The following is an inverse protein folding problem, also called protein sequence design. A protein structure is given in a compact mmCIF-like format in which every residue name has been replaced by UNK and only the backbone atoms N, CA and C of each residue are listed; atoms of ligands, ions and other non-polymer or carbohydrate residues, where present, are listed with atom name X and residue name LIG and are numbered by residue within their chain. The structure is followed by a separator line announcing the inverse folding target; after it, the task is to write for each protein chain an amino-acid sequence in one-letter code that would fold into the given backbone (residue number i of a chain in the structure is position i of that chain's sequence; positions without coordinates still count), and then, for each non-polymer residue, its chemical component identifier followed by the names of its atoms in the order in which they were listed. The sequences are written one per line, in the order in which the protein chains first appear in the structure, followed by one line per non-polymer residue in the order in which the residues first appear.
data_IF_220128379087
#
_entry.id   IF_220128379087
#
_cell.length_a   1.000
_cell.length_b   1.000
_cell.length_c   1.000
_cell.angle_alpha   90.00
_cell.angle_beta   90.00
_cell.angle_gamma   90.00
#
_symmetry.space_group_name_H-M   'P 1'
#
loop_
_entity.id
_entity.type
_entity.pdbx_description
1 polymer ?
#
# COMPACT_ATOMS: atom_id res chain seq x y z
N UNK A 1 -15.24 0.90 4.05
CA UNK A 1 -16.44 0.53 4.21
C UNK A 1 -16.29 0.71 6.05
N UNK A 2 -17.02 1.46 5.92
CA UNK A 2 -17.73 1.16 7.53
C UNK A 2 -18.57 0.32 7.60
N UNK A 3 -18.02 -0.94 8.77
CA UNK A 3 -19.51 -1.93 9.34
C UNK A 3 -19.14 -3.29 8.66
N UNK A 4 -18.39 -3.67 7.55
CA UNK A 4 -18.39 -5.32 7.41
C UNK A 4 -17.17 -5.67 7.68
N UNK A 5 -16.76 -6.49 8.69
CA UNK A 5 -15.62 -7.20 8.95
C UNK A 5 -14.54 -6.50 9.42
N UNK A 6 -14.24 -5.46 9.97
CA UNK A 6 -13.34 -4.97 10.68
C UNK A 6 -11.92 -5.70 10.56
N UNK A 7 -11.69 -6.53 9.62
CA UNK A 7 -10.57 -7.84 9.98
C UNK A 7 -9.31 -6.71 9.60
N UNK A 8 -7.74 -7.28 10.26
CA UNK A 8 -6.64 -6.31 9.92
C UNK A 8 -6.19 -6.89 8.47
N UNK A 9 -5.87 -6.13 7.72
CA UNK A 9 -5.18 -6.26 6.37
C UNK A 9 -4.11 -5.99 5.79
N UNK A 10 -3.68 -6.95 5.61
CA UNK A 10 -1.56 -6.66 5.04
C UNK A 10 -1.94 -6.60 3.67
N UNK A 11 -1.65 -5.28 2.83
CA UNK A 11 -1.79 -5.47 1.04
C UNK A 11 0.35 -5.70 0.82
N UNK A 12 0.67 -6.75 0.44
CA UNK A 12 2.11 -6.69 -0.47
C UNK A 12 2.19 -6.22 -1.84
N UNK A 13 2.14 -5.46 -2.09
CA UNK A 13 2.64 -5.03 -3.77
C UNK A 13 1.37 -4.97 -4.26
N UNK A 14 1.31 -6.14 -5.36
CA UNK A 14 -0.33 -5.59 -5.87
C UNK A 14 -1.49 -6.00 -4.58
N UNK A 15 -1.04 -6.64 -3.77
CA UNK A 15 -2.24 -6.31 -2.71
C UNK A 15 -2.16 -4.96 -2.16
N UNK A 16 -1.41 -4.29 -2.42
CA UNK A 16 -1.74 -2.57 -1.77
C UNK A 16 -2.51 -2.02 -3.03
N UNK A 17 -1.91 -2.34 -4.18
CA UNK A 17 -2.27 -1.84 -5.39
C UNK A 17 -4.34 -2.25 -5.60
N UNK A 18 -4.32 -3.75 -5.25
CA UNK A 18 -5.85 -4.05 -5.05
C UNK A 18 -6.48 -3.10 -4.16
N UNK A 19 -6.15 -3.07 -2.76
CA UNK A 19 -6.60 -2.30 -2.32
C UNK A 19 -7.22 -0.80 -2.44
N UNK A 20 -6.03 0.20 -3.13
CA UNK A 20 -6.40 1.45 -3.62
C UNK A 20 -7.40 1.24 -4.53
N UNK A 21 -7.57 0.10 -5.89
CA UNK A 21 -8.79 0.17 -6.90
C UNK A 21 -9.94 0.22 -5.70
N UNK A 22 -10.08 -1.45 -4.83
CA UNK A 22 -11.23 -1.67 -3.87
C UNK A 22 -11.84 -0.23 -3.38
N UNK A 23 -11.09 0.64 -2.89
CA UNK A 23 -11.41 1.98 -2.35
C UNK A 23 -11.75 3.08 -3.22
N UNK A 24 -10.76 3.17 -4.37
CA UNK A 24 -11.15 3.81 -5.33
C UNK A 24 -12.75 3.61 -5.79
N UNK A 25 -12.97 2.55 -6.08
CA UNK A 25 -14.67 1.64 -6.40
C UNK A 25 -15.55 2.17 -5.46
N UNK A 26 -15.33 1.29 -4.42
CA UNK A 26 -16.59 1.46 -2.91
C UNK A 26 -16.43 2.58 -2.10
N UNK A 27 -15.44 3.66 -1.92
CA UNK A 27 -15.69 4.44 -1.04
C UNK A 27 -15.48 5.66 -1.81
N UNK A 28 -14.64 5.99 -3.20
CA UNK A 28 -14.90 7.33 -3.97
C UNK A 28 -15.69 7.18 -4.68
N UNK A 29 -16.49 5.81 -5.27
CA UNK A 29 -17.70 5.61 -6.04
C UNK A 29 -17.30 5.73 -7.87
N UNK A 30 -15.27 5.42 -7.94
CA UNK A 30 -15.09 5.41 -9.21
C UNK A 30 -14.97 4.07 -9.69
N UNK A 31 -16.59 3.80 -10.32
CA UNK A 31 -17.12 2.31 -10.23
C UNK A 31 -15.98 1.58 -11.30
N UNK A 32 -15.42 1.99 -12.27
CA UNK A 32 -14.33 1.35 -13.40
C UNK A 32 -13.01 1.76 -12.94
N UNK A 33 -12.54 2.17 -11.43
CA UNK A 33 -11.26 2.55 -11.40
C UNK A 33 -10.30 0.92 -11.51
N UNK A 34 -9.08 1.06 -11.87
CA UNK A 34 -8.25 -0.20 -12.46
C UNK A 34 -7.16 -0.56 -12.21
N UNK A 35 -6.14 -1.20 -12.69
CA UNK A 35 -4.91 -0.54 -12.59
C UNK A 35 -4.57 -0.91 -14.46
N UNK A 36 -3.52 -0.19 -15.12
CA UNK A 36 -3.56 -0.21 -16.59
C UNK A 36 -3.15 -1.69 -17.16
N UNK A 37 -2.54 -1.90 -15.80
CA UNK A 37 -2.11 -3.76 -16.03
C UNK A 37 -2.97 -4.57 -16.35
N UNK A 38 -4.01 -4.13 -15.69
CA UNK A 38 -5.47 -5.35 -15.98
C UNK A 38 -6.49 -5.25 -16.65
N UNK A 39 -6.60 -3.66 -17.22
CA UNK A 39 -7.42 -2.99 -18.15
C UNK A 39 -6.68 -1.90 -18.58
N UNK A 40 -6.40 -1.81 -19.83
CA UNK A 40 -5.41 -1.32 -20.20
C UNK A 40 -6.38 0.14 -20.79
N UNK A 41 -7.56 0.09 -20.78
CA UNK A 41 -8.68 1.35 -21.41
C UNK A 41 -9.54 1.58 -20.33
N UNK A 42 -9.11 1.33 -18.60
CA UNK A 42 -10.04 1.58 -17.59
C UNK A 42 -10.18 3.40 -17.68
N UNK A 43 -11.44 3.57 -17.43
CA UNK A 43 -11.33 4.92 -17.06
C UNK A 43 -10.82 6.06 -16.28
N UNK A 44 -10.92 5.30 -15.19
CA UNK A 44 -9.77 5.46 -13.95
C UNK A 44 -8.23 4.70 -13.49
N UNK A 45 -7.78 5.12 -14.40
CA UNK A 45 -6.07 4.23 -14.12
C UNK A 45 -5.47 4.86 -12.71
N UNK A 46 -5.86 4.05 -11.44
CA UNK A 46 -5.72 4.60 -10.38
C UNK A 46 -4.12 4.33 -9.73
N UNK A 47 -3.70 2.89 -10.42
CA UNK A 47 -2.37 2.19 -10.83
C UNK A 47 -2.34 2.47 -12.20
N UNK A 48 -1.47 2.93 -12.38
CA UNK A 48 -0.70 2.89 -13.71
C UNK A 48 0.85 3.01 -13.93
N UNK A 49 1.21 2.86 -15.20
CA UNK A 49 2.95 3.36 -15.21
C UNK A 49 3.20 4.75 -14.93
N UNK A 50 4.47 4.97 -14.70
CA UNK A 50 4.88 6.28 -14.87
C UNK A 50 5.22 6.81 -16.31
N UNK A 51 4.89 8.25 -16.28
CA UNK A 51 5.25 8.77 -17.74
C UNK A 51 6.32 8.40 -18.09
N UNK A 52 7.51 8.60 -17.48
CA UNK A 52 8.86 8.33 -17.45
C UNK A 52 9.14 6.84 -18.14
N UNK A 53 8.41 6.05 -17.61
CA UNK A 53 8.31 4.46 -17.67
C UNK A 53 7.54 4.27 -19.19
N UNK A 54 6.94 4.54 -19.45
CA UNK A 54 6.12 4.41 -21.12
C UNK A 54 6.89 4.83 -22.22
N UNK A 55 8.19 5.23 -22.04
CA UNK A 55 8.81 5.65 -23.24
C UNK A 55 9.82 4.86 -22.97
N UNK A 56 10.40 4.06 -21.91
CA UNK A 56 11.22 3.19 -21.81
C UNK A 56 10.95 1.38 -21.90
N UNK A 57 9.41 1.14 -22.55
CA UNK A 57 9.45 -0.06 -22.79
C UNK A 57 9.21 -0.29 -24.05
N UNK A 58 9.77 0.06 -24.87
CA UNK A 58 10.22 -0.33 -26.25
C UNK A 58 11.45 -1.18 -25.37
N UNK A 59 12.60 -1.29 -24.70
CA UNK A 59 13.90 -1.49 -24.67
C UNK A 59 13.45 -2.48 -23.20
N UNK A 60 12.28 -3.12 -22.67
CA UNK A 60 11.67 -3.92 -21.63
C UNK A 60 13.20 -4.10 -20.18
N UNK A 61 12.89 -2.79 -20.08
CA UNK A 61 13.10 -2.67 -18.45
C UNK A 61 13.07 -1.45 -17.50
N UNK A 62 11.60 -1.29 -17.51
CA UNK A 62 11.23 -0.47 -16.18
C UNK A 62 10.58 -0.56 -14.59
N UNK A 63 10.81 -2.06 -14.75
CA UNK A 63 11.00 -2.78 -13.62
C UNK A 63 11.78 -2.18 -12.49
N UNK A 64 11.09 -1.30 -11.13
CA UNK A 64 12.01 -0.62 -10.13
C UNK A 64 12.26 -2.28 -9.09
N UNK A 65 13.28 -2.46 -9.12
CA UNK A 65 13.67 -3.07 -8.47
C UNK A 65 14.92 -3.06 -7.47
N UNK A 66 15.14 -3.77 -6.50
CA UNK A 66 16.45 -3.82 -5.23
C UNK A 66 15.80 -2.70 -4.68
N UNK A 67 16.28 -2.10 -3.68
CA UNK A 67 16.57 -1.75 -1.98
C UNK A 67 16.43 -0.10 -2.02
N UNK A 68 14.93 0.14 -1.99
CA UNK A 68 14.73 2.11 -1.90
C UNK A 68 14.40 3.17 -0.72
N UNK A 69 14.72 3.91 -0.61
CA UNK A 69 14.39 4.65 0.61
C UNK A 69 12.79 4.92 0.62
N UNK A 70 12.33 4.75 1.37
CA UNK A 70 10.46 5.29 2.07
C UNK A 70 10.75 6.34 3.31
N UNK A 71 10.05 7.29 3.15
CA UNK A 71 10.09 8.37 4.46
C UNK A 71 8.92 8.20 4.94
N UNK A 72 8.32 7.93 6.20
CA UNK A 72 7.38 7.53 6.94
C UNK A 72 7.10 8.84 7.76
N UNK A 73 5.09 9.31 7.58
CA UNK A 73 5.20 10.45 8.00
C UNK A 73 4.92 10.16 9.93
N UNK A 74 5.22 10.77 10.50
CA UNK A 74 5.08 10.45 11.76
C UNK A 74 3.33 10.84 12.41
N UNK A 75 3.04 9.98 13.78
CA UNK A 75 1.99 9.88 13.88
C UNK A 75 0.63 9.10 13.53
N UNK A 76 1.59 8.35 12.47
CA UNK A 76 0.83 7.51 11.45
C UNK A 76 1.16 5.65 12.25
N UNK A 77 0.51 4.65 11.87
CA UNK A 77 0.52 3.75 12.52
C UNK A 77 1.60 2.73 11.87
N UNK A 78 2.15 2.67 10.66
CA UNK A 78 3.66 2.72 10.17
C UNK A 78 4.31 3.08 11.07
N UNK A 79 4.86 4.14 11.38
CA UNK A 79 5.41 4.90 11.83
C UNK A 79 5.40 4.25 13.50
N UNK A 80 4.58 3.86 14.07
CA UNK A 80 4.78 3.36 15.61
C UNK A 80 5.28 1.76 15.29
N UNK A 81 5.18 1.40 13.97
CA UNK A 81 5.26 0.00 14.21
C UNK A 81 6.86 -0.08 13.96
N UNK A 82 7.28 0.67 12.59
CA UNK A 82 8.66 0.69 12.26
C UNK A 82 9.77 1.57 13.41
N UNK A 83 9.43 2.61 14.59
CA UNK A 83 9.73 3.55 15.06
C UNK A 83 11.23 4.29 14.54
N UNK A 84 10.91 4.59 12.82
CA UNK A 84 11.83 5.24 12.22
C UNK A 84 11.34 6.27 11.46
N UNK A 85 11.49 7.41 11.00
CA UNK A 85 11.70 8.32 10.01
C UNK A 85 11.47 7.62 8.62
N UNK A 86 12.49 7.39 8.36
CA UNK A 86 13.20 6.90 7.20
C UNK A 86 13.59 4.78 7.08
N UNK A 87 13.10 4.52 6.11
CA UNK A 87 13.66 3.11 6.56
C UNK A 87 14.19 2.84 4.81
N UNK A 88 14.36 1.27 4.51
CA UNK A 88 14.73 1.01 3.37
C UNK A 88 14.33 -0.24 3.02
N UNK A 89 13.62 -0.69 1.86
CA UNK A 89 12.73 -1.87 1.82
C UNK A 89 13.00 -2.13 0.10
N UNK A 90 12.89 -3.35 -0.10
CA UNK A 90 13.12 -4.17 -1.50
C UNK A 90 11.66 -3.85 -2.29
N UNK A 91 11.60 -3.80 -3.21
CA UNK A 91 10.65 -3.68 -4.44
C UNK A 91 11.08 -4.54 -5.72
N UNK A 92 10.18 -4.73 -6.61
CA UNK A 92 9.37 -5.57 -7.87
C UNK A 92 8.51 -5.63 -8.18
N UNK A 93 8.51 -4.43 -8.64
CA UNK A 93 6.99 -4.02 -9.80
C UNK A 93 7.19 -3.09 -10.52
N UNK A 94 6.68 -2.65 -11.30
CA UNK A 94 6.31 -1.63 -12.25
C UNK A 94 5.41 -0.44 -12.23
N UNK A 95 4.09 -1.00 -11.58
CA UNK A 95 2.62 -0.07 -11.25
C UNK A 95 2.67 0.53 -10.55
N UNK A 96 2.20 1.93 -9.94
CA UNK A 96 2.44 2.64 -9.07
C UNK A 96 0.90 3.62 -9.12
N UNK A 97 0.79 3.98 -7.80
CA UNK A 97 -0.58 4.46 -7.49
C UNK A 97 -0.02 6.11 -8.02
N UNK A 98 -1.00 6.22 -9.30
CA UNK A 98 -1.34 7.41 -9.78
C UNK A 98 -1.16 8.27 -9.23
N UNK A 99 -0.45 9.76 -9.47
CA UNK A 99 -0.43 10.95 -8.97
C UNK A 99 -2.29 11.33 -9.09
N UNK A 100 -2.19 11.46 -10.10
CA UNK A 100 -3.67 12.19 -10.47
C UNK A 100 -4.86 11.95 -9.35
N UNK A 101 -4.59 10.67 -8.51
CA UNK A 101 -5.25 10.35 -7.74
C UNK A 101 -5.26 10.87 -6.42
N UNK A 102 -3.97 10.80 -6.21
CA UNK A 102 -3.68 11.04 -4.35
C UNK A 102 -4.34 12.01 -4.00
N UNK A 103 -5.08 13.00 -4.63
CA UNK A 103 -5.63 14.12 -3.61
C UNK A 103 -7.49 13.49 -3.26
N UNK A 104 -8.36 12.66 -4.03
CA UNK A 104 -9.39 11.99 -4.24
C UNK A 104 -9.20 11.12 -3.23
N UNK A 105 -8.11 10.04 -3.23
CA UNK A 105 -7.95 9.46 -2.17
C UNK A 105 -7.90 9.44 -0.73
N UNK A 106 -7.12 11.44 -0.18
CA UNK A 106 -6.89 11.59 0.83
C UNK A 106 -7.77 12.22 1.44
N UNK A 107 -8.66 12.97 0.79
CA UNK A 107 -10.13 13.20 1.17
C UNK A 107 -10.88 12.93 1.38
N UNK A 108 -10.41 11.38 0.77
CA UNK A 108 -11.67 10.26 1.25
C UNK A 108 -11.43 9.63 2.98
N UNK A 109 -10.12 9.83 3.13
CA UNK A 109 -9.66 9.24 4.88
C UNK A 109 -8.83 8.38 4.15
N UNK A 110 -8.37 8.26 3.16
CA UNK A 110 -6.45 7.42 3.04
C UNK A 110 -5.75 8.40 3.05
N UNK A 111 -4.95 7.45 4.36
CA UNK A 111 -3.38 8.47 4.83
C UNK A 111 -2.39 7.43 3.21
N UNK A 112 -1.63 8.42 3.14
CA UNK A 112 -0.48 7.78 2.17
C UNK A 112 0.78 8.08 3.01
N UNK A 113 1.25 7.06 4.28
CA UNK A 113 2.16 7.93 4.67
C UNK A 113 3.40 7.48 4.86
N UNK A 114 3.69 7.13 3.79
CA UNK A 114 5.01 6.60 3.06
C UNK A 114 5.12 6.73 1.63
N UNK A 115 6.56 7.45 1.69
CA UNK A 115 6.71 7.78 0.51
C UNK A 115 8.56 7.73 0.18
N UNK A 116 8.38 7.52 -1.06
CA UNK A 116 9.96 7.37 -1.74
C UNK A 116 10.63 9.33 -1.81
N UNK A 117 11.82 9.76 -1.05
CA UNK A 117 12.17 10.70 -0.99
C UNK A 117 12.78 11.49 -2.69
N UNK A 118 12.83 10.63 -3.41
CA UNK A 118 13.41 11.01 -4.10
C UNK A 118 12.79 11.13 -5.77
N UNK A 119 11.74 10.54 -5.69
CA UNK A 119 10.33 10.35 -6.79
C UNK A 119 9.03 10.85 -6.25
N UNK A 120 8.73 11.18 -4.99
CA UNK A 120 7.14 11.35 -4.69
C UNK A 120 6.22 9.94 -4.32
N UNK A 121 6.95 8.67 -4.56
CA UNK A 121 5.98 8.06 -5.23
C UNK A 121 5.33 7.00 -3.97
N UNK A 122 4.09 7.00 -3.57
CA UNK A 122 3.03 6.05 -2.56
C UNK A 122 3.81 4.82 -2.67
N UNK A 123 4.52 4.83 -1.18
CA UNK A 123 5.02 3.27 -0.95
C UNK A 123 4.10 2.37 0.07
N UNK A 124 3.66 3.21 0.82
CA UNK A 124 2.38 2.81 2.38
C UNK A 124 1.06 3.49 2.41
N UNK A 125 0.55 3.07 2.20
CA UNK A 125 -1.04 3.63 2.45
C UNK A 125 -1.34 3.13 3.90
N UNK A 126 -2.18 3.53 4.89
CA UNK A 126 -3.41 3.45 5.69
C UNK A 126 -4.87 3.94 5.87
N UNK A 127 -5.62 2.80 6.23
CA UNK A 127 -6.93 3.48 6.95
C UNK A 127 -7.12 3.70 8.47
N UNK A 128 -7.16 4.71 8.74
CA UNK A 128 -7.06 4.99 10.30
C UNK A 128 -8.79 5.09 11.08
N UNK A 129 -9.29 4.64 10.67
CA UNK A 129 -10.76 4.56 10.85
C UNK A 129 -10.76 2.94 11.05
N UNK A 130 -9.64 2.52 10.81
CA UNK A 130 -10.10 0.72 10.36
C UNK A 130 -9.01 0.36 11.82
N UNK A 131 -9.65 -1.39 12.35
CA UNK A 131 -8.43 -1.72 13.34
C UNK A 131 -7.08 -2.10 12.91
N UNK A 132 -6.78 -2.29 11.96
CA UNK A 132 -5.39 -2.00 11.39
C UNK A 132 -5.16 -2.54 9.75
N UNK A 133 -4.82 -1.76 9.24
CA UNK A 133 -4.79 -1.91 7.79
C UNK A 133 -3.73 -0.94 7.19
N UNK A 134 -2.49 -1.52 6.87
CA UNK A 134 -1.44 -1.52 6.05
C UNK A 134 -1.07 -2.18 4.93
N UNK A 135 -1.43 -1.09 3.76
CA UNK A 135 -0.76 -1.62 2.31
C UNK A 135 0.54 -0.92 2.23
N UNK A 136 1.67 -1.88 1.60
CA UNK A 136 2.69 -1.23 1.33
C UNK A 136 3.72 -2.11 -0.27
N UNK A 137 3.74 -1.27 -1.18
CA UNK A 137 4.30 -1.57 -2.47
C UNK A 137 5.55 -1.93 -2.50
N UNK A 138 6.32 -1.97 -1.63
CA UNK A 138 7.38 -3.01 -1.29
C UNK A 138 7.21 -4.36 -0.33
N UNK A 139 8.34 -5.57 -0.83
CA UNK A 139 8.43 -6.71 -0.69
C UNK A 139 8.55 -6.88 1.45
N UNK A 140 8.19 -6.50 2.23
CA UNK A 140 8.85 -6.38 3.52
C UNK A 140 9.38 -8.67 3.58
N UNK A 141 8.89 -9.17 3.15
CA UNK A 141 9.24 -10.96 2.89
C UNK A 141 10.87 -11.01 2.63
N UNK A 142 11.20 -9.86 2.04
CA UNK A 142 12.81 -10.22 1.96
C UNK A 142 13.71 -9.76 2.83
N UNK A 143 13.26 -9.06 3.75
CA UNK A 143 13.62 -8.65 4.60
C UNK A 143 13.70 -9.49 6.33
N UNK A 144 12.72 -10.22 6.24
CA UNK A 144 12.08 -10.99 7.26
C UNK A 144 12.50 -12.31 7.72
N UNK A 145 12.87 -12.95 8.31
CA UNK A 145 13.48 -14.06 8.74
C UNK A 145 12.87 -14.93 10.14
N UNK A 146 13.11 -16.34 10.24
CA UNK A 146 12.74 -16.84 11.26
C UNK A 146 13.12 -16.15 12.61
N UNK A 147 14.91 -15.63 13.05
CA UNK A 147 15.02 -14.96 14.05
C UNK A 147 14.93 -13.77 14.23
N UNK A 148 14.79 -12.92 13.10
CA UNK A 148 14.05 -11.58 13.14
C UNK A 148 13.16 -11.37 12.08
N UNK A 149 12.06 -11.97 12.33
CA UNK A 149 10.87 -11.46 11.60
C UNK A 149 10.07 -9.99 11.42
N UNK A 150 10.08 -9.31 10.22
CA UNK A 150 9.72 -7.97 10.16
C UNK A 150 8.57 -7.60 10.90
N UNK A 151 9.22 -6.36 10.83
CA UNK A 151 7.88 -5.69 11.80
C UNK A 151 6.32 -5.07 11.47
N UNK A 152 6.55 -4.63 10.03
CA UNK A 152 4.91 -5.51 9.92
C UNK A 152 4.00 -6.69 10.22
N UNK A 153 5.10 -7.73 9.67
CA UNK A 153 4.11 -9.14 10.02
C UNK A 153 3.88 -9.36 11.16
N UNK A 154 4.97 -9.17 12.14
CA UNK A 154 4.29 -9.00 13.77
C UNK A 154 3.47 -8.13 14.41
N UNK A 155 3.13 -6.92 14.09
CA UNK A 155 2.03 -6.07 14.35
C UNK A 155 1.00 -6.90 13.73
N UNK A 156 0.89 -7.04 12.20
CA UNK A 156 -0.54 -7.75 11.44
C UNK A 156 -0.67 -8.90 12.51
N UNK A 157 0.00 -9.80 12.83
CA UNK A 157 -0.27 -10.93 13.70
C UNK A 157 -0.59 -10.86 15.10
N UNK A 158 -0.24 -9.84 15.59
CA UNK A 158 -0.68 -9.04 16.92
C UNK A 158 -2.07 -8.53 16.64
N UNK A 159 -2.33 -7.80 15.73
CA UNK A 159 -3.71 -7.03 15.60
C UNK A 159 -4.71 -8.63 15.19
N UNK A 160 -4.44 -9.20 14.66
CA UNK A 160 -5.43 -10.49 14.02
C UNK A 160 -5.85 -11.40 15.34
N UNK A 161 -4.58 -11.69 15.80
CA UNK A 161 -5.11 -12.44 17.76
C UNK A 161 -5.46 -11.75 18.65
N UNK A 162 -5.39 -10.52 18.68
CA UNK A 162 -6.51 -9.54 19.00
C UNK A 162 -8.01 -9.63 19.30
N UNK A 163 -7.69 -9.76 17.91
CA UNK A 163 -9.67 -9.44 17.24
C UNK A 163 -9.84 -11.15 17.35
N UNK A 164 -9.34 -11.84 17.14
CA UNK A 164 -9.82 -13.36 17.71
C UNK A 164 -10.02 -13.45 19.16
N UNK A 165 -9.83 -12.77 19.80
CA UNK A 165 -9.74 -12.94 21.40
C UNK A 165 -11.53 -12.36 21.71
N UNK A 166 -11.89 -11.24 20.90
CA UNK A 166 -12.64 -10.42 20.98
C UNK A 166 -14.45 -11.59 20.50
N UNK A 167 -14.19 -11.91 19.36
CA UNK A 167 -15.03 -12.67 18.57
C UNK A 167 -15.38 -13.91 19.86
N UNK A 168 -14.31 -14.45 19.76
CA UNK A 168 -14.12 -15.82 20.87
C UNK A 168 -14.86 -15.93 22.17
N UNK A 169 -15.08 -15.39 22.35
CA UNK A 169 -16.12 -14.71 23.68
C UNK A 169 -17.39 -14.44 24.28
N UNK A 170 -18.46 -15.16 22.76
CA UNK A 170 -19.60 -15.10 22.94
C UNK A 170 -20.06 -16.63 22.91
#
# INVERSE_FOLDING_TARGET
MPGVNDIPFLGICLGMQMAVIEYARNVIGLKNANSTEMDYHTKHPVISLMEDQVNVEKKGGTMRLGSWKCEISKGTLTHDIYKKNVIKERHRHRYELNFNYIESLTKSGMVLCGKNPETDLVEIIELPNHCWFVGVQFHPEYQSTVDKPHPLFKSFIKAATNKKRTYGRK
#
